data_IF_843203597809
#
_entry.id   IF_843203597809
#
_cell.length_a   1.000
_cell.length_b   1.000
_cell.length_c   1.000
_cell.angle_alpha   90.00
_cell.angle_beta   90.00
_cell.angle_gamma   90.00
#
_symmetry.space_group_name_H-M   'P 1'
#
loop_
_entity.id
_entity.type
_entity.pdbx_description
1 polymer ?
#
# COMPACT_ATOMS: atom_id res chain seq x y z
N UNK A 1 2.33 1.60 -2.55
CA UNK A 1 2.46 1.26 -0.83
C UNK A 1 3.81 1.99 -0.42
N UNK A 2 4.91 1.45 -0.36
CA UNK A 2 6.15 2.28 -0.11
C UNK A 2 6.47 3.89 -0.63
N UNK A 3 5.96 3.89 -2.13
CA UNK A 3 6.06 5.76 -3.10
C UNK A 3 4.97 6.42 -2.20
N UNK A 4 3.97 5.78 -2.64
CA UNK A 4 2.69 6.49 -1.36
C UNK A 4 3.03 7.43 0.06
N UNK A 5 3.74 6.21 0.61
CA UNK A 5 4.14 6.12 2.32
C UNK A 5 5.37 7.52 2.11
N UNK A 6 5.57 7.31 1.40
CA UNK A 6 7.18 8.07 1.31
C UNK A 6 6.61 9.76 1.15
N UNK A 7 5.76 9.23 -0.05
CA UNK A 7 5.19 10.69 -0.23
C UNK A 7 4.75 11.28 0.70
N UNK A 8 4.40 11.62 1.90
CA UNK A 8 3.46 11.57 3.18
C UNK A 8 4.28 11.51 4.06
N UNK A 9 5.49 11.62 3.93
CA UNK A 9 6.73 11.29 5.55
C UNK A 9 6.57 10.25 6.71
N UNK A 10 5.76 9.50 5.79
CA UNK A 10 5.39 8.26 7.03
C UNK A 10 6.20 7.38 7.28
N UNK A 11 6.58 6.98 8.42
CA UNK A 11 7.07 5.66 8.27
C UNK A 11 6.57 4.18 8.35
N UNK A 12 7.60 3.04 8.43
CA UNK A 12 6.32 1.60 8.34
C UNK A 12 6.12 2.14 9.93
N UNK A 13 6.63 2.25 11.12
CA UNK A 13 6.16 2.45 12.22
C UNK A 13 4.63 2.82 12.99
N UNK A 14 4.66 4.19 11.81
CA UNK A 14 3.52 5.08 11.86
C UNK A 14 2.36 4.50 11.40
N UNK A 15 2.57 3.88 10.34
CA UNK A 15 1.23 2.92 9.83
C UNK A 15 0.98 1.51 10.69
N UNK A 16 1.81 1.23 11.12
CA UNK A 16 1.90 0.12 11.78
C UNK A 16 1.01 0.64 12.82
N UNK A 17 1.26 1.56 13.69
CA UNK A 17 0.33 2.45 14.66
C UNK A 17 -1.18 2.66 14.44
N UNK A 18 -1.25 3.11 13.72
CA UNK A 18 -2.51 4.15 12.84
C UNK A 18 -3.49 3.72 12.17
N UNK A 19 -2.71 2.66 11.57
CA UNK A 19 -3.43 1.98 10.38
C UNK A 19 -3.37 0.18 10.85
N UNK A 20 -2.37 -0.48 11.47
CA UNK A 20 -2.19 -1.67 12.20
C UNK A 20 -2.52 -2.55 10.74
N UNK A 21 -1.47 -1.68 9.65
CA UNK A 21 -0.41 -2.34 8.80
C UNK A 21 1.10 -2.48 8.56
N UNK A 22 1.42 -3.90 8.97
CA UNK A 22 2.89 -4.31 8.77
C UNK A 22 3.37 -3.90 7.65
N UNK A 23 3.57 -2.74 7.10
CA UNK A 23 4.23 -3.12 5.51
C UNK A 23 5.32 -3.18 5.40
N UNK A 24 6.07 -3.34 6.35
CA UNK A 24 7.67 -4.16 5.84
C UNK A 24 7.65 -5.72 5.54
N UNK A 25 6.54 -6.13 5.67
CA UNK A 25 6.45 -7.64 4.60
C UNK A 25 6.24 -7.20 3.78
N UNK A 26 5.48 -6.09 2.83
CA UNK A 26 4.87 -5.82 1.51
C UNK A 26 6.06 -5.24 1.05
N UNK A 27 6.71 -4.46 1.52
CA UNK A 27 8.06 -3.52 0.96
C UNK A 27 9.12 -4.30 0.73
N UNK A 28 9.37 -5.59 1.19
CA UNK A 28 10.74 -6.25 1.29
C UNK A 28 10.50 -7.21 0.39
N UNK A 29 8.84 -7.23 -0.17
CA UNK A 29 8.54 -8.61 -1.30
C UNK A 29 8.62 -10.13 -0.36
N UNK A 30 8.84 -9.80 0.97
CA UNK A 30 8.59 -11.06 1.72
C UNK A 30 7.11 -11.70 1.58
N UNK A 31 6.23 -11.21 1.23
CA UNK A 31 4.63 -11.15 1.26
C UNK A 31 3.72 -10.30 0.45
N UNK A 32 2.95 -10.81 -0.66
CA UNK A 32 2.00 -10.08 -1.11
C UNK A 32 0.80 -9.25 -0.23
N UNK A 33 0.86 -7.98 -0.35
CA UNK A 33 -0.17 -7.44 -0.12
C UNK A 33 -2.02 -8.23 -0.49
N UNK A 34 -2.55 -8.60 0.44
CA UNK A 34 -4.01 -8.62 -0.15
C UNK A 34 -5.17 -7.64 0.12
N UNK A 35 -5.83 -8.29 -1.50
CA UNK A 35 -6.78 -6.94 -1.38
C UNK A 35 -7.62 -5.83 -0.28
N UNK A 36 -7.53 -7.05 0.78
CA UNK A 36 -8.38 -6.51 1.78
C UNK A 36 -7.19 -5.44 2.07
N UNK A 37 -5.70 -5.75 2.64
CA UNK A 37 -4.63 -5.13 3.04
C UNK A 37 -4.55 -3.71 1.95
N UNK A 38 -4.58 -3.78 1.06
CA UNK A 38 -4.89 -2.68 -0.10
C UNK A 38 -5.72 -2.28 0.26
N UNK A 39 -7.29 -2.16 -0.09
CA UNK A 39 -8.67 -1.65 0.36
C UNK A 39 -7.94 -0.34 1.93
N UNK A 40 -7.55 -1.50 2.75
CA UNK A 40 -7.33 -0.50 3.86
C UNK A 40 -6.39 0.92 3.88
N UNK A 41 -5.23 0.37 3.14
CA UNK A 41 -4.13 0.96 2.87
C UNK A 41 -5.23 2.42 2.08
N UNK A 42 -5.77 2.33 0.84
CA UNK A 42 -6.20 2.97 0.53
C UNK A 42 -7.68 4.22 1.06
N UNK A 43 -7.41 2.99 2.24
CA UNK A 43 -9.06 4.27 2.72
C UNK A 43 -7.72 4.93 3.80
N UNK A 44 -6.89 4.51 4.31
CA UNK A 44 -6.08 5.15 5.39
C UNK A 44 -5.76 6.87 4.15
N UNK A 45 -4.87 6.60 3.34
CA UNK A 45 -4.47 7.49 2.28
C UNK A 45 -5.59 8.62 1.63
N UNK A 46 -6.71 7.72 1.99
CA UNK A 46 -8.11 8.92 1.17
C UNK A 46 -8.23 8.45 -0.55
N UNK A 47 -7.60 7.25 -0.98
CA UNK A 47 -7.00 6.76 -2.38
C UNK A 47 -8.17 5.92 -3.08
N UNK A 48 -8.65 5.98 -4.16
CA UNK A 48 -9.32 5.08 -4.37
C UNK A 48 -8.62 3.67 -5.10
N UNK A 49 -8.87 2.38 -5.32
CA UNK A 49 -8.39 1.28 -5.78
C UNK A 49 -7.88 1.61 -7.08
N UNK A 50 -8.39 2.53 -7.63
CA UNK A 50 -8.12 3.19 -9.16
C UNK A 50 -6.39 4.27 -9.23
N UNK A 51 -6.58 4.83 -8.37
CA UNK A 51 -5.53 5.81 -8.24
C UNK A 51 -4.58 4.91 -7.78
N UNK A 52 -4.88 3.75 -6.72
CA UNK A 52 -3.77 2.86 -6.20
C UNK A 52 -2.70 2.22 -7.03
N UNK A 53 -3.26 1.56 -7.93
CA UNK A 53 -3.00 0.72 -8.86
C UNK A 53 -2.25 1.65 -10.91
N UNK A 54 -3.34 3.05 -10.41
CA UNK A 54 -2.99 3.32 -12.15
C UNK A 54 -2.80 2.84 -12.91
N UNK A 55 -2.46 3.69 -13.84
CA UNK A 55 -2.53 2.94 -15.59
C UNK A 55 -1.70 1.46 -15.03
N UNK A 56 -2.37 -0.01 -14.76
CA UNK A 56 -1.86 -1.39 -15.77
C UNK A 56 -1.82 -1.91 -16.70
N UNK A 57 -0.65 -1.75 -17.32
CA UNK A 57 -0.55 -2.72 -18.50
C UNK A 57 -0.30 -3.83 -17.47
N UNK A 58 -1.26 -5.14 -17.43
CA UNK A 58 -0.70 -5.87 -17.25
C UNK A 58 0.18 -6.81 -18.14
N UNK A 59 0.96 -7.91 -18.05
CA UNK A 59 1.30 -8.70 -18.80
C UNK A 59 0.49 -9.49 -19.51
N UNK A 60 0.48 -9.61 -21.21
CA UNK A 60 0.00 -10.24 -22.04
C UNK A 60 -0.01 -11.32 -22.28
N UNK A 61 -0.16 -12.49 -21.79
CA UNK A 61 0.21 -13.73 -21.91
C UNK A 61 0.07 -14.60 -23.29
#
# INVERSE_FOLDING_TARGET
MREIREHHHHTQEYLTENAHLHLSHYEHGRKLPTLGSIVKFCRYYNLSLNEFFGEMTYPKE
#
